data_IF_815976493331
#
_entry.id   IF_815976493331
#
_cell.length_a   1.000
_cell.length_b   1.000
_cell.length_c   1.000
_cell.angle_alpha   90.00
_cell.angle_beta   90.00
_cell.angle_gamma   90.00
#
_symmetry.space_group_name_H-M   'P 1'
#
loop_
_entity.id
_entity.type
_entity.pdbx_description
1 polymer ?
#
# COMPACT_ATOMS: atom_id res chain seq x y z
N UNK A 1 -31.18 21.28 -43.87
CA UNK A 1 -29.48 21.05 -43.62
C UNK A 1 -29.60 21.28 -42.46
N UNK A 2 -29.72 19.59 -41.44
CA UNK A 2 -29.22 20.48 -40.12
C UNK A 2 -28.10 20.69 -39.47
N UNK A 3 -27.49 21.96 -38.69
CA UNK A 3 -26.11 21.70 -38.64
C UNK A 3 -25.98 20.63 -37.55
N UNK A 4 -24.39 20.25 -37.65
CA UNK A 4 -24.22 18.69 -36.09
C UNK A 4 -24.06 19.27 -35.12
N UNK A 5 -24.33 19.18 -34.06
CA UNK A 5 -24.17 19.63 -32.34
C UNK A 5 -22.66 19.00 -31.99
N UNK A 6 -22.16 20.14 -31.86
CA UNK A 6 -20.26 19.78 -31.01
C UNK A 6 -20.94 19.26 -29.50
N UNK A 7 -21.00 17.65 -29.59
CA UNK A 7 -20.56 16.54 -29.24
C UNK A 7 -20.00 15.51 -29.26
N UNK A 8 -18.82 15.92 -28.97
CA UNK A 8 -17.80 14.97 -29.10
C UNK A 8 -16.35 15.40 -28.77
N UNK A 9 -15.23 14.36 -27.66
CA UNK A 9 -14.07 14.94 -27.34
C UNK A 9 -14.34 15.52 -25.94
N UNK A 10 -14.90 14.67 -25.09
CA UNK A 10 -14.52 14.63 -23.53
C UNK A 10 -14.62 13.40 -23.21
N UNK A 11 -13.90 12.21 -23.33
CA UNK A 11 -13.64 10.95 -22.71
C UNK A 11 -12.61 10.49 -22.35
N UNK A 12 -11.64 11.25 -22.66
CA UNK A 12 -10.13 11.19 -23.03
C UNK A 12 -9.51 11.32 -21.73
N UNK A 13 -9.44 11.79 -20.79
CA UNK A 13 -9.01 12.04 -19.16
C UNK A 13 -9.32 11.47 -18.04
N UNK A 14 -10.57 10.79 -17.83
CA UNK A 14 -10.92 10.01 -16.72
C UNK A 14 -10.07 9.18 -16.31
N UNK A 15 -9.56 9.16 -14.68
CA UNK A 15 -8.42 8.16 -14.47
C UNK A 15 -9.34 7.11 -14.27
N UNK A 16 -8.73 5.99 -14.46
CA UNK A 16 -9.13 4.53 -14.40
C UNK A 16 -8.99 3.99 -13.22
N UNK A 17 -10.25 3.63 -12.53
CA UNK A 17 -9.88 3.10 -10.94
C UNK A 17 -10.44 1.31 -11.21
N UNK A 18 -10.04 1.11 -10.49
CA UNK A 18 -9.82 -0.35 -10.19
C UNK A 18 -9.61 -1.37 -8.59
N UNK A 19 -10.20 -1.92 -8.41
CA UNK A 19 -10.25 -2.99 -7.16
C UNK A 19 -9.70 -3.81 -7.73
N UNK A 20 -8.17 -4.27 -6.84
CA UNK A 20 -7.46 -5.30 -7.17
C UNK A 20 -7.03 -5.56 -5.88
N UNK A 21 -7.13 -7.10 -5.27
CA UNK A 21 -7.18 -7.73 -4.18
C UNK A 21 -7.95 -6.70 -2.94
N UNK A 22 -7.16 -6.69 -2.18
CA UNK A 22 -7.73 -5.37 -0.75
C UNK A 22 -8.01 -4.12 -1.39
N UNK A 23 -7.05 -3.59 -2.25
CA UNK A 23 -6.60 -2.12 -3.20
C UNK A 23 -7.66 -1.70 -3.78
N UNK A 24 -7.44 -0.17 -3.60
CA UNK A 24 -7.99 0.26 -5.00
C UNK A 24 -6.88 0.92 -5.74
N UNK A 25 -6.90 0.67 -6.52
CA UNK A 25 -5.75 1.03 -7.58
C UNK A 25 -6.67 1.91 -9.00
N UNK A 26 -5.92 3.26 -8.67
CA UNK A 26 -5.87 4.55 -9.75
C UNK A 26 -4.85 4.89 -10.84
N UNK A 27 -5.70 4.96 -12.00
CA UNK A 27 -4.03 4.98 -13.16
C UNK A 27 -4.84 5.79 -13.67
N UNK A 28 -3.70 7.32 -13.89
CA UNK A 28 -3.97 8.53 -14.44
C UNK A 28 -2.80 8.15 -15.77
N UNK A 29 -3.58 8.86 -16.67
CA UNK A 29 -2.83 8.32 -18.02
C UNK A 29 -1.72 9.32 -18.35
N UNK A 30 -1.42 10.14 -17.50
CA UNK A 30 0.24 10.64 -17.34
C UNK A 30 1.36 9.98 -16.59
N UNK A 31 0.87 8.74 -16.62
CA UNK A 31 1.66 7.57 -15.72
C UNK A 31 1.71 8.30 -14.43
N UNK A 32 0.97 8.00 -13.71
CA UNK A 32 1.00 8.05 -12.24
C UNK A 32 0.35 7.48 -11.88
N UNK A 33 0.55 6.32 -10.90
CA UNK A 33 -0.59 5.51 -10.45
C UNK A 33 -0.46 5.33 -8.52
N UNK A 34 -1.96 5.31 -8.11
CA UNK A 34 -2.01 5.12 -7.20
C UNK A 34 -2.52 4.04 -6.26
N UNK A 35 -2.19 3.20 -5.55
CA UNK A 35 -2.74 2.23 -4.90
C UNK A 35 -2.84 2.18 -3.14
N UNK A 36 -3.61 2.07 -3.04
CA UNK A 36 -4.79 2.84 -1.42
C UNK A 36 -5.64 1.43 -1.05
N UNK A 37 -4.76 1.07 0.22
CA UNK A 37 -5.33 -0.37 0.85
C UNK A 37 -6.88 0.28 1.90
N UNK A 38 -7.81 0.93 1.45
CA UNK A 38 -8.51 1.79 1.82
C UNK A 38 -8.82 1.97 3.28
N UNK A 39 -7.59 2.46 3.88
CA UNK A 39 -7.09 2.86 5.71
C UNK A 39 -6.19 3.71 4.95
N UNK A 40 -5.26 3.34 5.66
CA UNK A 40 -3.85 4.44 5.69
C UNK A 40 -2.62 4.25 4.88
N UNK A 41 -2.43 2.96 3.85
CA UNK A 41 -1.21 2.37 3.39
C UNK A 41 -1.37 3.14 1.77
N UNK A 42 -0.27 4.20 1.48
CA UNK A 42 -0.49 4.30 -0.30
C UNK A 42 0.31 4.20 -0.93
N UNK A 43 0.50 3.64 -1.88
CA UNK A 43 1.72 2.96 -2.80
C UNK A 43 1.77 4.26 -3.95
N UNK A 44 2.33 5.49 -4.11
CA UNK A 44 2.83 6.04 -5.49
C UNK A 44 3.38 5.42 -6.45
N UNK A 45 3.23 5.43 -7.49
CA UNK A 45 4.29 4.86 -8.87
C UNK A 45 4.04 5.72 -10.13
N UNK A 46 5.49 6.46 -10.21
CA UNK A 46 5.71 7.26 -11.39
C UNK A 46 6.08 6.24 -12.42
N UNK A 47 5.65 6.99 -13.70
CA UNK A 47 6.57 6.34 -14.65
C UNK A 47 8.16 7.05 -14.99
N UNK A 48 9.06 6.42 -15.02
CA UNK A 48 10.11 6.86 -15.41
C UNK A 48 10.62 8.32 -15.70
N UNK A 49 9.88 8.30 -16.53
CA UNK A 49 9.64 9.89 -17.51
C UNK A 49 9.75 11.17 -15.91
N UNK A 50 9.11 11.05 -14.94
CA UNK A 50 9.32 12.12 -13.73
C UNK A 50 10.52 12.02 -13.22
N UNK A 51 11.66 11.49 -13.51
CA UNK A 51 12.84 11.10 -12.67
C UNK A 51 13.55 12.57 -12.90
N UNK A 52 13.45 13.02 -11.15
CA UNK A 52 14.49 14.53 -10.87
C UNK A 52 13.38 15.12 -11.66
N UNK A 53 11.89 15.13 -11.52
CA UNK A 53 10.87 16.02 -11.83
C UNK A 53 10.21 16.33 -10.73
N UNK A 54 9.84 15.84 -10.03
CA UNK A 54 9.15 15.34 -8.37
C UNK A 54 9.81 16.39 -7.33
N UNK A 55 8.89 16.62 -6.47
CA UNK A 55 9.33 16.69 -5.01
C UNK A 55 8.37 16.70 -4.12
N UNK A 56 8.92 16.82 -3.16
CA UNK A 56 7.91 16.50 -1.94
C UNK A 56 8.05 15.74 -0.67
N UNK A 57 7.15 15.39 0.00
CA UNK A 57 7.72 14.13 1.17
C UNK A 57 8.33 13.27 0.69
N UNK A 58 8.10 12.62 -0.84
CA UNK A 58 8.30 10.86 -1.33
C UNK A 58 9.50 11.17 -1.83
N UNK A 59 10.64 12.50 -1.71
CA UNK A 59 11.98 12.84 -2.16
C UNK A 59 11.49 13.16 -3.95
N UNK A 60 12.73 13.56 -4.75
CA UNK A 60 12.97 13.71 -6.19
C UNK A 60 13.08 12.81 -6.96
N UNK A 61 12.83 11.37 -6.45
CA UNK A 61 13.25 10.39 -7.44
C UNK A 61 14.11 10.20 -8.58
N UNK A 62 15.50 10.69 -8.21
CA UNK A 62 16.45 10.87 -8.86
C UNK A 62 17.53 9.70 -8.90
N UNK A 63 17.29 8.49 -7.50
CA UNK A 63 18.07 7.15 -7.67
C UNK A 63 18.80 7.81 -6.82
N UNK A 64 19.09 8.63 -6.02
CA UNK A 64 19.73 9.30 -4.55
C UNK A 64 19.40 9.61 -3.25
N UNK A 65 18.74 8.18 -2.47
CA UNK A 65 18.77 8.87 -1.03
C UNK A 65 19.17 10.00 -0.51
N UNK A 66 20.28 10.17 -0.63
CA UNK A 66 20.77 11.49 0.29
C UNK A 66 20.61 12.64 0.11
N UNK A 67 19.64 13.29 -1.10
CA UNK A 67 19.22 14.14 -0.70
C UNK A 67 17.64 14.12 -0.87
N UNK A 68 16.89 13.53 -0.65
CA UNK A 68 15.59 13.34 -0.34
C UNK A 68 15.44 14.26 0.29
N UNK A 69 15.67 14.94 1.86
CA UNK A 69 15.09 15.75 2.27
C UNK A 69 15.58 16.78 1.88
N UNK A 70 15.05 17.60 0.58
CA UNK A 70 14.85 19.03 -0.01
C UNK A 70 13.83 19.51 0.52
N UNK A 71 14.18 20.82 1.13
CA UNK A 71 12.30 21.53 1.45
C UNK A 71 12.25 21.95 0.69
N UNK A 72 10.98 22.88 0.78
CA UNK A 72 10.37 23.37 -0.28
C UNK A 72 11.27 24.66 -1.11
N UNK A 73 11.97 25.21 -0.10
CA UNK A 73 12.84 26.15 -0.51
C UNK A 73 13.98 25.81 -1.35
N UNK A 74 14.39 24.36 -2.00
CA UNK A 74 15.44 23.74 -2.88
C UNK A 74 16.62 23.55 -1.81
N UNK A 75 16.20 24.09 -0.32
CA UNK A 75 17.97 23.00 0.51
C UNK A 75 17.51 21.89 0.66
N UNK A 76 18.53 21.51 0.85
CA UNK A 76 18.62 20.12 1.67
C UNK A 76 19.10 20.10 2.93
N UNK A 77 18.39 19.65 3.90
CA UNK A 77 18.55 19.44 5.41
C UNK A 77 18.65 18.19 5.51
N UNK A 78 19.19 17.70 7.43
CA UNK A 78 19.45 16.15 7.17
C UNK A 78 18.31 16.25 8.30
N UNK A 79 17.32 16.92 9.18
CA UNK A 79 16.54 16.92 10.26
C UNK A 79 14.85 16.38 9.41
N UNK A 80 14.40 15.42 9.34
CA UNK A 80 13.07 15.02 9.02
C UNK A 80 11.94 15.99 9.45
N UNK A 81 11.90 16.50 10.46
CA UNK A 81 11.12 17.51 11.26
C UNK A 81 11.46 18.43 10.57
N UNK A 82 12.04 19.66 10.00
CA UNK A 82 12.82 20.30 9.05
C UNK A 82 11.90 20.55 7.74
N UNK A 83 12.26 19.32 7.24
CA UNK A 83 11.88 18.74 5.80
C UNK A 83 10.50 18.39 5.75
N UNK A 84 9.76 17.71 6.90
CA UNK A 84 8.23 17.94 6.71
C UNK A 84 7.45 19.07 7.11
N UNK A 85 7.93 19.89 7.67
CA UNK A 85 7.23 20.98 8.02
C UNK A 85 7.35 22.23 6.63
N UNK A 86 8.28 22.29 6.02
CA UNK A 86 8.57 22.58 4.81
C UNK A 86 7.59 22.66 3.74
N UNK A 87 7.10 21.18 3.68
CA UNK A 87 6.04 20.35 3.37
C UNK A 87 4.32 21.44 3.28
N UNK A 88 4.53 21.11 4.70
CA UNK A 88 2.58 21.91 4.80
C UNK A 88 2.29 22.44 4.04
N UNK A 89 1.22 22.26 3.56
CA UNK A 89 0.25 22.69 2.46
C UNK A 89 -0.35 24.49 3.39
N UNK A 90 -0.83 24.59 4.47
CA UNK A 90 -0.99 25.70 5.02
C UNK A 90 0.09 26.76 6.12
N UNK A 91 0.38 27.60 5.64
CA UNK A 91 1.19 27.78 6.74
C UNK A 91 0.57 27.94 8.46
N UNK A 92 -0.54 28.10 8.53
CA UNK A 92 -1.74 27.87 9.58
C UNK A 92 -1.20 26.64 10.42
N UNK A 93 -0.76 25.77 9.54
CA UNK A 93 -0.43 24.50 10.42
C UNK A 93 0.56 24.45 11.76
N UNK A 94 0.37 23.97 12.84
CA UNK A 94 1.29 24.15 13.45
C UNK A 94 2.83 23.29 13.22
N UNK A 95 3.71 23.14 13.35
CA UNK A 95 5.29 22.48 13.15
C UNK A 95 5.19 21.47 14.31
N UNK A 96 5.92 21.10 13.83
CA UNK A 96 6.10 19.46 14.84
C UNK A 96 7.47 20.22 14.98
N UNK A 97 7.70 19.69 16.64
CA UNK A 97 8.82 20.22 17.17
C UNK A 97 9.61 19.22 17.80
N UNK A 98 8.82 17.95 17.74
CA UNK A 98 9.75 16.58 18.48
C UNK A 98 8.64 15.46 17.79
N UNK A 99 9.55 14.48 17.22
CA UNK A 99 8.77 13.26 17.58
C UNK A 99 7.69 12.56 18.38
N UNK A 100 7.03 12.16 18.33
CA UNK A 100 5.66 11.39 19.40
C UNK A 100 6.30 9.61 18.87
N UNK A 101 6.89 9.45 20.23
CA UNK A 101 6.88 8.35 20.96
C UNK A 101 5.38 7.81 21.43
N UNK A 102 4.68 6.59 20.92
CA UNK A 102 3.65 6.18 21.64
C UNK A 102 3.48 5.30 22.43
N UNK A 103 4.54 4.32 22.40
CA UNK A 103 4.75 3.20 23.14
C UNK A 103 5.44 4.01 24.91
N UNK A 104 6.04 5.45 24.81
CA UNK A 104 6.54 6.12 25.94
C UNK A 104 5.51 6.78 26.71
N UNK A 105 4.35 7.37 25.71
CA UNK A 105 3.30 8.01 26.40
C UNK A 105 2.05 6.79 27.12
N UNK A 106 2.24 5.36 26.13
CA UNK A 106 1.18 4.40 26.38
C UNK A 106 2.22 3.24 26.73
N UNK A 107 3.17 3.23 27.94
CA UNK A 107 3.92 2.04 28.40
C UNK A 107 2.44 0.81 28.62
N UNK A 108 1.66 0.88 29.09
CA UNK A 108 0.55 -0.54 28.92
C UNK A 108 0.84 -1.00 27.73
N UNK A 109 1.04 -0.58 26.54
CA UNK A 109 0.59 -1.27 25.56
C UNK A 109 1.92 -1.98 24.84
N UNK A 110 2.30 -1.28 25.08
CA UNK A 110 3.99 -1.86 24.46
C UNK A 110 4.38 -3.15 24.89
N UNK A 111 3.98 -4.11 25.61
CA UNK A 111 4.29 -5.51 25.47
C UNK A 111 3.29 -6.26 24.51
N UNK A 112 2.18 -5.77 24.56
CA UNK A 112 1.50 -6.90 23.65
C UNK A 112 1.89 -6.42 21.98
N UNK A 113 2.23 -4.74 21.71
CA UNK A 113 2.59 -4.65 20.36
C UNK A 113 3.72 -4.95 20.14
N UNK A 114 5.34 -5.15 20.94
CA UNK A 114 6.33 -5.77 20.92
C UNK A 114 5.84 -7.31 20.53
N UNK A 115 5.01 -8.09 21.13
CA UNK A 115 4.23 -9.44 21.13
C UNK A 115 3.86 -9.69 20.09
N UNK A 116 3.22 -9.04 19.31
CA UNK A 116 2.15 -9.38 18.37
C UNK A 116 2.79 -8.92 16.69
N UNK A 117 3.83 -7.70 17.08
CA UNK A 117 4.97 -7.34 15.50
C UNK A 117 6.10 -8.02 15.92
N UNK A 118 6.54 -9.20 16.47
CA UNK A 118 7.50 -9.43 16.38
C UNK A 118 7.37 -10.87 15.08
N UNK A 119 6.08 -11.10 14.69
CA UNK A 119 5.50 -11.66 13.59
C UNK A 119 6.76 -11.78 12.68
N UNK A 120 7.24 -9.82 12.49
CA UNK A 120 7.62 -9.53 11.38
C UNK A 120 9.04 -10.24 11.06
N UNK A 121 9.49 -10.70 12.34
CA UNK A 121 10.96 -10.77 12.77
C UNK A 121 11.00 -12.59 13.07
N UNK A 122 10.04 -13.27 12.98
CA UNK A 122 9.80 -15.00 13.24
C UNK A 122 9.54 -15.61 11.76
N UNK A 123 10.21 -16.53 12.28
CA UNK A 123 10.26 -18.10 10.97
C UNK A 123 9.02 -17.44 9.89
N UNK A 124 7.76 -17.34 10.05
CA UNK A 124 6.68 -16.78 9.36
C UNK A 124 7.87 -16.08 8.01
N UNK A 125 8.29 -14.94 8.28
CA UNK A 125 8.93 -14.10 7.33
C UNK A 125 10.49 -14.64 6.55
N UNK A 126 10.98 -15.51 7.44
CA UNK A 126 12.39 -15.75 7.31
C UNK A 126 13.21 -15.95 5.55
N UNK A 127 12.16 -16.50 4.85
CA UNK A 127 12.47 -16.38 3.40
C UNK A 127 12.30 -14.84 2.41
N UNK A 128 11.87 -13.88 3.27
CA UNK A 128 11.87 -13.01 3.19
C UNK A 128 13.25 -11.72 3.80
N UNK A 129 13.52 -11.91 5.21
CA UNK A 129 14.51 -11.70 6.22
C UNK A 129 15.51 -10.98 5.04
N UNK A 130 16.34 -12.25 4.39
CA UNK A 130 17.02 -12.15 3.59
C UNK A 130 17.29 -10.91 2.29
N UNK A 131 15.97 -10.51 2.01
CA UNK A 131 15.12 -9.92 0.86
C UNK A 131 15.34 -8.26 1.12
N UNK A 132 14.42 -8.58 2.50
CA UNK A 132 14.47 -6.75 2.52
C UNK A 132 14.50 -7.08 4.32
N UNK A 133 14.95 -5.98 5.01
CA UNK A 133 15.38 -5.50 5.67
C UNK A 133 14.05 -5.98 6.68
N UNK A 134 13.60 -6.35 7.77
CA UNK A 134 12.56 -6.48 8.81
C UNK A 134 12.59 -5.11 9.57
N UNK A 135 13.89 -5.00 10.40
CA UNK A 135 13.82 -3.84 11.34
C UNK A 135 13.05 -2.86 11.19
N UNK A 136 12.94 -1.84 10.11
CA UNK A 136 11.84 -0.80 10.29
C UNK A 136 10.81 -0.69 10.19
N UNK A 137 10.08 -2.48 9.57
CA UNK A 137 9.01 -2.30 9.41
C UNK A 137 8.23 -2.86 11.20
N UNK A 138 8.87 -3.69 11.42
CA UNK A 138 9.04 -3.85 13.24
C UNK A 138 8.84 -2.94 13.84
N UNK A 139 9.68 -1.69 14.04
CA UNK A 139 9.78 -0.66 14.67
C UNK A 139 8.51 0.83 14.23
N UNK A 140 8.29 0.63 13.02
CA UNK A 140 7.09 0.90 12.68
C UNK A 140 6.00 0.37 13.00
N UNK A 141 5.36 -1.28 13.04
CA UNK A 141 4.36 -1.82 13.76
C UNK A 141 4.46 -1.46 14.97
N UNK A 142 5.41 -1.71 16.08
CA UNK A 142 5.49 -1.56 17.13
C UNK A 142 4.41 -0.02 17.66
N UNK A 143 5.29 1.02 16.96
CA UNK A 143 5.21 2.62 17.42
C UNK A 143 3.76 2.76 16.64
N UNK A 144 3.00 2.03 15.58
CA UNK A 144 1.64 1.95 15.17
C UNK A 144 0.82 1.29 16.06
N UNK A 145 0.98 0.49 16.47
CA UNK A 145 0.36 -0.66 17.33
C UNK A 145 0.15 -0.17 18.96
N UNK A 146 1.45 0.80 19.33
CA UNK A 146 1.33 1.87 21.03
C UNK A 146 0.33 2.90 20.43
N UNK A 147 -0.10 3.36 18.90
CA UNK A 147 -0.52 4.54 19.03
C UNK A 147 -2.08 4.05 18.96
N UNK A 148 -2.66 3.24 18.49
CA UNK A 148 -4.21 2.54 17.98
C UNK A 148 -4.57 2.58 19.37
N UNK A 149 -5.27 3.33 19.92
CA UNK A 149 -6.24 3.19 21.44
C UNK A 149 -7.60 3.34 21.38
N UNK A 150 -8.26 4.02 20.43
CA UNK A 150 -9.19 4.20 20.70
C UNK A 150 -10.27 3.24 19.99
N UNK A 151 -9.92 1.83 19.86
CA UNK A 151 -10.71 0.46 18.95
C UNK A 151 -10.47 0.72 17.68
N UNK A 152 -9.87 -0.38 17.37
CA UNK A 152 -9.11 -1.04 16.28
C UNK A 152 -7.87 -1.23 16.07
N UNK A 153 -7.29 -1.43 17.48
CA UNK A 153 -5.79 -2.30 17.45
C UNK A 153 -5.50 -3.08 16.94
N UNK A 154 -6.24 -4.17 16.51
CA UNK A 154 -6.11 -5.02 15.06
C UNK A 154 -5.85 -4.32 13.96
N UNK A 155 -6.63 -3.51 13.68
CA UNK A 155 -6.29 -3.15 12.29
C UNK A 155 -5.03 -2.14 12.03
N UNK A 156 -4.48 -1.08 12.80
CA UNK A 156 -3.00 -0.69 12.77
C UNK A 156 -1.80 -2.01 12.77
N UNK A 157 -2.06 -3.09 14.06
CA UNK A 157 -1.13 -4.30 13.40
C UNK A 157 -1.21 -4.91 11.80
N UNK A 158 -2.43 -4.98 11.73
CA UNK A 158 -2.43 -6.09 10.41
C UNK A 158 -2.23 -4.94 9.07
N UNK A 159 -2.00 -4.10 9.25
CA UNK A 159 -1.99 -2.60 7.86
C UNK A 159 -0.39 -2.77 8.10
N UNK A 160 0.77 -2.64 9.23
CA UNK A 160 2.05 -2.27 9.27
C UNK A 160 2.47 -3.73 8.94
N UNK A 161 1.96 -5.29 9.28
CA UNK A 161 2.34 -6.11 8.85
C UNK A 161 2.15 -6.53 7.62
N UNK A 162 0.66 -6.44 6.61
CA UNK A 162 0.48 -6.42 5.35
C UNK A 162 1.18 -5.47 4.42
N UNK A 163 2.07 -4.04 5.06
CA UNK A 163 3.26 -3.68 4.15
C UNK A 163 4.53 -4.03 4.10
N UNK A 164 5.01 -4.74 5.06
CA UNK A 164 5.85 -5.86 4.79
C UNK A 164 5.71 -6.48 3.87
N UNK A 165 4.92 -7.56 4.12
CA UNK A 165 4.62 -8.99 3.47
C UNK A 165 4.19 -8.22 1.56
N UNK A 166 3.97 -6.95 1.71
CA UNK A 166 3.89 -6.21 0.17
C UNK A 166 5.20 -5.59 -0.84
N UNK A 167 6.17 -5.41 0.66
CA UNK A 167 8.38 -5.71 -0.05
C UNK A 167 8.14 -6.51 -0.28
N UNK A 168 7.82 -8.19 0.40
CA UNK A 168 8.44 -9.13 0.62
C UNK A 168 7.89 -9.88 -0.68
N UNK A 169 6.68 -9.40 -1.18
CA UNK A 169 5.80 -9.48 -3.11
C UNK A 169 6.94 -9.27 -3.84
N UNK A 170 7.48 -7.64 -3.55
CA UNK A 170 7.74 -6.94 -4.69
C UNK A 170 9.55 -7.38 -4.90
N UNK A 171 10.07 -8.06 -3.72
CA UNK A 171 11.49 -9.12 -3.48
C UNK A 171 11.12 -10.30 -4.09
N UNK A 172 9.70 -10.66 -4.54
CA UNK A 172 9.68 -11.90 -5.44
C UNK A 172 9.80 -13.41 -4.05
N UNK A 173 9.19 -12.95 -2.45
CA UNK A 173 9.26 -14.00 -1.21
C UNK A 173 7.76 -14.03 -1.11
N UNK A 174 7.48 -14.35 -1.14
CA UNK A 174 5.69 -14.75 -1.36
C UNK A 174 5.25 -15.36 0.48
N UNK A 175 4.88 -14.45 1.29
CA UNK A 175 4.50 -15.23 2.43
C UNK A 175 3.43 -15.22 2.75
N UNK A 176 3.41 -16.33 3.54
CA UNK A 176 1.40 -16.72 4.02
C UNK A 176 1.37 -16.40 5.45
N UNK A 177 1.37 -15.05 6.07
CA UNK A 177 1.21 -14.59 7.34
C UNK A 177 -0.37 -14.91 8.06
N UNK A 178 -1.06 -14.58 7.65
CA UNK A 178 -2.44 -14.56 7.82
C UNK A 178 -3.01 -16.19 8.72
N UNK A 179 -4.06 -15.53 8.93
CA UNK A 179 -4.40 -17.44 10.04
C UNK A 179 -5.77 -16.45 10.86
N UNK A 180 -6.63 -17.99 11.00
CA UNK A 180 -7.47 -17.35 11.76
C UNK A 180 -7.51 -16.56 13.02
N UNK A 181 -6.76 -17.02 13.86
CA UNK A 181 -6.48 -15.56 14.67
C UNK A 181 -5.65 -14.66 14.46
N UNK A 182 -4.93 -14.62 13.37
CA UNK A 182 -3.92 -13.51 13.09
C UNK A 182 -4.78 -12.83 11.83
N UNK A 183 -5.22 -11.55 12.38
CA UNK A 183 -5.40 -10.62 10.70
C UNK A 183 -6.42 -11.40 10.13
N UNK A 184 -7.39 -12.43 9.96
CA UNK A 184 -7.88 -12.95 9.38
C UNK A 184 -8.60 -12.65 8.03
N UNK A 185 -9.15 -12.41 7.25
CA UNK A 185 -9.76 -12.67 6.02
C UNK A 185 -11.12 -13.06 5.42
N UNK A 186 -11.88 -12.79 4.93
CA UNK A 186 -13.38 -13.67 4.89
C UNK A 186 -13.79 -13.27 3.28
N UNK A 187 -12.65 -14.18 2.36
CA UNK A 187 -12.89 -14.02 1.08
C UNK A 187 -14.36 -15.40 0.92
N UNK A 188 -14.80 -16.34 1.52
CA UNK A 188 -16.02 -17.08 1.36
C UNK A 188 -17.16 -16.35 1.48
N UNK A 189 -16.93 -14.76 1.97
CA UNK A 189 -18.01 -14.16 1.60
C UNK A 189 -18.52 -13.80 0.77
N UNK A 190 -17.84 -13.60 -0.54
CA UNK A 190 -18.41 -13.43 -1.80
C UNK A 190 -18.71 -14.98 -2.46
N UNK A 191 -18.76 -15.55 -2.09
CA UNK A 191 -19.04 -17.12 -2.70
C UNK A 191 -20.58 -17.47 -2.89
N UNK A 192 -21.47 -17.53 -3.80
CA UNK A 192 -22.35 -18.11 -3.81
C UNK A 192 -22.82 -19.50 -3.28
N UNK A 193 -24.23 -19.84 -2.69
CA UNK A 193 -23.94 -21.14 -2.50
C UNK A 193 -23.75 -22.04 -2.89
N UNK A 194 -22.77 -22.82 -2.61
CA UNK A 194 -22.15 -24.26 -3.28
C UNK A 194 -20.95 -23.76 -4.30
N UNK A 195 -20.62 -22.96 -4.19
CA UNK A 195 -19.59 -22.60 -5.47
C UNK A 195 -18.73 -22.23 -4.20
N UNK A 196 -17.30 -22.26 -4.77
CA UNK A 196 -15.88 -21.93 -4.10
C UNK A 196 -15.11 -21.10 -5.53
N UNK A 197 -15.26 -19.87 -6.00
CA UNK A 197 -14.45 -19.28 -6.69
C UNK A 197 -13.42 -18.36 -6.35
N UNK A 198 -14.45 -17.69 -5.60
CA UNK A 198 -13.11 -16.60 -4.24
C UNK A 198 -12.53 -17.41 -3.19
N UNK A 199 -11.12 -17.21 -3.69
CA UNK A 199 -10.35 -17.54 -2.58
C UNK A 199 -9.30 -16.64 -2.31
N UNK A 200 -8.78 -16.62 -1.02
CA UNK A 200 -7.48 -16.21 -0.55
C UNK A 200 -6.55 -16.05 -1.27
N UNK A 201 -5.80 -15.17 -1.80
CA UNK A 201 -4.64 -15.11 -2.79
C UNK A 201 -3.33 -14.27 -1.79
N UNK A 202 -2.62 -14.77 -1.39
CA UNK A 202 -1.70 -13.96 -0.23
C UNK A 202 -0.49 -12.99 -1.02
N UNK A 203 -0.40 -13.58 -2.25
CA UNK A 203 0.40 -12.91 -3.06
C UNK A 203 0.30 -12.08 -4.28
N UNK A 204 -1.12 -11.94 -4.03
CA UNK A 204 -1.92 -11.44 -5.50
C UNK A 204 -1.66 -12.44 -6.99
N UNK A 205 -2.00 -12.46 -7.96
CA UNK A 205 -1.68 -12.72 -9.43
C UNK A 205 -1.73 -12.08 -10.31
N UNK A 206 -1.47 -12.45 -11.45
CA UNK A 206 -1.25 -12.03 -12.75
C UNK A 206 -3.34 -12.00 -12.92
N UNK A 207 -3.84 -10.97 -12.64
CA UNK A 207 -5.62 -11.41 -13.09
C UNK A 207 -5.53 -10.33 -14.29
N UNK A 208 -6.17 -10.87 -15.54
CA UNK A 208 -7.23 -10.28 -16.32
C UNK A 208 -8.57 -10.46 -16.48
N UNK A 209 -8.82 -9.02 -16.56
CA UNK A 209 -10.46 -8.79 -16.47
C UNK A 209 -10.72 -8.56 -17.78
N UNK A 210 -12.08 -8.42 -17.78
CA UNK A 210 -12.81 -7.86 -19.23
C UNK A 210 -12.51 -6.34 -19.41
N UNK A 211 -12.67 -5.34 -18.49
CA UNK A 211 -11.69 -4.10 -18.06
C UNK A 211 -10.27 -3.91 -18.69
N UNK A 212 -9.24 -4.59 -18.52
CA UNK A 212 -7.87 -4.76 -18.81
C UNK A 212 -7.70 -4.80 -20.68
N UNK A 213 -8.73 -5.99 -20.82
CA UNK A 213 -8.74 -6.32 -22.59
C UNK A 213 -9.30 -4.95 -23.18
N UNK A 214 -10.33 -4.24 -22.88
CA UNK A 214 -10.77 -3.18 -23.20
C UNK A 214 -10.16 -1.61 -23.11
N UNK A 215 -9.10 -1.62 -21.98
CA UNK A 215 -8.18 -0.37 -22.24
C UNK A 215 -6.90 -0.88 -22.69
N UNK A 216 -6.82 0.24 -23.06
CA UNK A 216 -5.08 0.92 -23.81
C UNK A 216 -4.30 0.92 -22.01
N UNK A 217 -3.55 -0.01 -22.09
CA UNK A 217 -2.96 -0.15 -21.03
C UNK A 217 -1.71 1.29 -20.70
N UNK A 218 -1.79 1.52 -19.69
CA UNK A 218 -0.25 2.62 -19.18
C UNK A 218 0.37 1.75 -19.28
N UNK A 219 1.91 2.26 -19.27
CA UNK A 219 2.74 1.67 -19.27
C UNK A 219 3.48 1.12 -18.01
N UNK A 220 2.40 1.33 -16.98
CA UNK A 220 2.90 0.97 -15.45
C UNK A 220 2.22 -0.72 -15.00
N UNK A 221 2.77 -1.25 -14.92
CA UNK A 221 2.66 -2.54 -14.32
C UNK A 221 2.00 -2.98 -12.62
N UNK A 222 0.91 -3.04 -12.91
CA UNK A 222 -0.02 -3.26 -11.28
C UNK A 222 1.26 -4.11 -10.63
N UNK A 223 1.42 -4.00 -9.02
CA UNK A 223 2.46 -4.82 -8.80
C UNK A 223 1.32 -6.18 -8.33
N UNK A 224 1.89 -7.22 -7.88
CA UNK A 224 1.14 -8.23 -7.41
C UNK A 224 0.60 -7.84 -5.68
N UNK A 225 -0.66 -7.71 -5.45
CA UNK A 225 -1.46 -7.27 -4.42
C UNK A 225 -2.06 -8.28 -3.67
N UNK A 226 -1.68 -8.76 -2.58
CA UNK A 226 -2.37 -9.21 -1.61
C UNK A 226 -3.78 -9.30 -1.52
N UNK A 227 -4.86 -10.17 -1.91
CA UNK A 227 -5.97 -10.25 -1.70
C UNK A 227 -7.14 -11.23 -2.10
N UNK A 228 -8.24 -11.16 -2.28
CA UNK A 228 -9.14 -12.12 -2.77
C UNK A 228 -9.26 -12.19 -4.86
N UNK A 229 -9.08 -13.46 -4.83
CA UNK A 229 -8.97 -13.88 -6.04
C UNK A 229 -10.22 -14.74 -6.50
N UNK A 230 -10.65 -14.34 -7.73
CA UNK A 230 -11.81 -15.50 -8.35
C UNK A 230 -11.23 -16.61 -9.29
N UNK A 231 -11.61 -17.52 -8.71
CA UNK A 231 -11.24 -18.88 -9.84
C UNK A 231 -12.68 -19.18 -10.21
N UNK A 232 -12.15 -19.68 -11.30
CA UNK A 232 -13.33 -20.46 -12.09
C UNK A 232 -13.10 -21.70 -11.91
N UNK A 233 -13.11 -22.54 -11.06
CA UNK A 233 -13.20 -23.82 -10.16
C UNK A 233 -14.23 -25.25 -11.01
N UNK A 234 -13.94 -25.76 -11.69
CA UNK A 234 -14.59 -26.98 -12.22
C UNK A 234 -14.70 -27.60 -11.25
N UNK A 235 -15.12 -27.79 -10.76
CA UNK A 235 -15.68 -28.66 -9.49
C UNK A 235 -15.57 -30.01 -9.62
N UNK A 236 -14.56 -30.46 -9.70
CA UNK A 236 -13.85 -32.06 -10.36
C UNK A 236 -12.68 -32.41 -9.23
N UNK A 237 -12.48 -31.87 -8.32
CA UNK A 237 -10.94 -32.29 -7.14
C UNK A 237 -11.62 -32.00 -5.78
N UNK A 238 -12.63 -32.19 -5.20
CA UNK A 238 -13.18 -32.55 -4.36
C UNK A 238 -13.08 -33.69 -4.18
N UNK A 239 -12.59 -35.41 -3.77
CA UNK A 239 -13.27 -36.81 -3.73
C UNK A 239 -11.78 -36.83 -2.13
#
# INVERSE_FOLDING_TARGET
VVKPSQTEVLHHCLPSWKTVGLYLVIEASNGVMLIWDKKTTVFIKLSPDYKGKVCGLCGNFDDKANNDFTTRSGLQDSNPLNFGNSWKQSPMCPDVTQEIKPCDLKPHRKSWAEKECSIIQSEVFKICHSKVNPLPFYEACVHDACSCDSGGDCECFCSAVAAYAQECIKAEACVFWRTPDICPIFCDYYNPRNECDWHYEPCGSNITTCRMINNVSTNLTIPLLEGNKFYIVFCSDIL
#
